data_IF_503004394559
#
_entry.id   IF_503004394559
#
_cell.length_a   1.000
_cell.length_b   1.000
_cell.length_c   1.000
_cell.angle_alpha   90.00
_cell.angle_beta   90.00
_cell.angle_gamma   90.00
#
_symmetry.space_group_name_H-M   'P 1'
#
loop_
_entity.id
_entity.type
_entity.pdbx_description
1 polymer ?
#
# COMPACT_ATOMS: atom_id res chain seq x y z
N UNK A 1 4.08 23.32 -8.23
CA UNK A 1 2.43 21.98 -8.27
C UNK A 1 3.33 20.79 -8.34
N UNK A 2 3.36 19.90 -7.82
CA UNK A 2 3.36 18.53 -8.02
C UNK A 2 2.68 17.53 -8.56
N UNK A 3 2.71 17.56 -10.53
CA UNK A 3 1.18 17.14 -11.01
C UNK A 3 1.89 15.63 -11.30
N UNK A 4 1.94 14.87 -10.57
CA UNK A 4 2.34 13.36 -10.54
C UNK A 4 1.40 12.77 -9.18
N UNK A 5 0.39 12.22 -9.02
CA UNK A 5 -0.26 11.22 -8.13
C UNK A 5 0.46 9.87 -8.99
N UNK A 6 1.73 9.66 -8.81
CA UNK A 6 1.89 8.78 -9.21
C UNK A 6 1.32 7.44 -8.59
N UNK A 7 1.17 6.42 -9.46
CA UNK A 7 0.41 5.24 -9.06
C UNK A 7 1.40 3.99 -9.26
N UNK A 8 2.03 3.26 -7.66
CA UNK A 8 2.47 2.04 -7.41
C UNK A 8 1.53 1.11 -6.93
N UNK A 9 1.94 0.31 -7.63
CA UNK A 9 1.56 -1.20 -7.99
C UNK A 9 2.22 -2.46 -7.15
N UNK A 10 1.54 -2.52 -6.09
CA UNK A 10 2.33 -3.68 -5.29
C UNK A 10 1.77 -5.26 -5.77
N UNK A 11 2.73 -6.10 -6.32
CA UNK A 11 2.71 -7.42 -7.22
C UNK A 11 2.86 -8.80 -6.27
N UNK A 12 3.96 -8.28 -5.21
CA UNK A 12 4.67 -9.00 -4.66
C UNK A 12 3.44 -10.45 -4.45
N UNK A 13 4.18 -11.72 -4.25
CA UNK A 13 2.71 -12.77 -4.21
C UNK A 13 2.39 -12.88 -2.47
N UNK A 14 3.28 -12.88 -1.21
CA UNK A 14 2.84 -12.93 -0.28
C UNK A 14 2.09 -11.69 -0.13
N UNK A 15 2.16 -10.41 -0.09
CA UNK A 15 1.42 -9.35 -0.13
C UNK A 15 0.18 -9.39 -0.56
N UNK A 16 -0.28 -9.96 -1.72
CA UNK A 16 -1.32 -10.35 -2.87
C UNK A 16 -2.25 -11.35 -1.86
N UNK A 17 -1.59 -12.75 -1.37
CA UNK A 17 -2.17 -13.51 -0.06
C UNK A 17 -2.76 -12.92 0.77
N UNK A 18 -1.88 -12.39 1.98
CA UNK A 18 -2.56 -11.70 2.71
C UNK A 18 -3.54 -10.74 2.40
N UNK A 19 -3.63 -9.93 1.90
CA UNK A 19 -4.50 -9.00 1.28
C UNK A 19 -5.93 -10.04 1.33
N UNK A 20 -5.82 -10.89 0.44
CA UNK A 20 -7.16 -11.79 0.06
C UNK A 20 -7.36 -12.23 1.20
N UNK A 21 -6.71 -12.44 2.32
CA UNK A 21 -6.97 -13.05 4.07
C UNK A 21 -7.66 -12.32 4.43
N UNK A 22 -7.94 -11.00 4.68
CA UNK A 22 -8.18 -9.68 5.11
C UNK A 22 -9.86 -8.99 5.07
N UNK A 23 -10.57 -8.57 5.84
CA UNK A 23 -11.52 -8.26 5.61
C UNK A 23 -11.66 -6.70 5.42
N UNK A 24 -11.47 -6.03 4.29
CA UNK A 24 -11.08 -4.77 3.97
C UNK A 24 -12.86 -3.66 4.45
N UNK A 25 -13.40 -4.44 4.63
CA UNK A 25 -14.88 -3.78 4.84
C UNK A 25 -14.78 -3.12 6.28
N UNK A 26 -14.02 -3.32 6.91
CA UNK A 26 -13.18 -2.63 8.48
C UNK A 26 -12.64 -1.94 8.13
N UNK A 27 -11.92 -0.89 9.67
CA UNK A 27 -10.88 -0.09 10.04
C UNK A 27 -10.44 -1.01 10.65
N UNK A 28 -10.67 -2.14 11.75
CA UNK A 28 -9.49 -3.32 12.02
C UNK A 28 -8.60 -3.82 10.78
N UNK A 29 -9.09 -4.30 9.96
CA UNK A 29 -9.01 -4.95 8.51
C UNK A 29 -8.20 -3.67 7.95
N UNK A 30 -8.83 -2.82 7.59
CA UNK A 30 -7.64 -1.78 6.97
C UNK A 30 -6.22 -1.62 7.35
N UNK A 31 -6.36 -1.46 8.81
CA UNK A 31 -5.05 -1.36 10.06
C UNK A 31 -4.14 -2.44 9.41
N UNK A 32 -5.23 -3.73 10.01
CA UNK A 32 -3.95 -5.02 9.92
C UNK A 32 -3.13 -4.95 8.74
N UNK A 33 -3.75 -4.36 7.43
CA UNK A 33 -3.15 -5.07 6.12
C UNK A 33 -2.14 -3.74 6.11
N UNK A 34 -2.25 -2.52 6.57
CA UNK A 34 -1.59 -1.94 6.43
C UNK A 34 -0.11 -2.04 7.34
N UNK A 35 -0.64 -2.56 8.46
CA UNK A 35 0.55 -3.05 9.76
C UNK A 35 1.28 -4.13 8.74
N UNK A 36 0.88 -5.05 8.31
CA UNK A 36 1.31 -5.72 7.60
C UNK A 36 2.94 -5.56 6.28
N UNK A 37 1.58 -4.44 5.41
CA UNK A 37 2.45 -3.91 4.21
C UNK A 37 3.86 -3.37 5.04
N UNK A 38 3.81 -2.48 5.97
CA UNK A 38 4.69 -2.08 6.75
C UNK A 38 5.78 -2.88 7.17
N UNK A 39 5.55 -4.06 7.75
CA UNK A 39 6.43 -5.02 8.35
C UNK A 39 7.31 -5.94 7.36
N UNK A 40 6.85 -6.15 6.23
CA UNK A 40 7.63 -6.24 4.83
C UNK A 40 8.27 -5.65 4.29
N UNK A 41 8.04 -4.50 4.92
CA UNK A 41 9.29 -3.61 3.70
C UNK A 41 8.30 -2.56 2.71
N UNK A 42 7.25 -3.13 2.53
CA UNK A 42 6.70 -1.90 1.78
C UNK A 42 6.72 -0.22 1.33
N UNK A 43 6.77 -0.23 2.48
CA UNK A 43 7.62 1.59 3.19
C UNK A 43 8.81 1.98 2.00
N UNK A 44 9.42 0.80 2.31
CA UNK A 44 10.80 1.06 2.07
C UNK A 44 10.94 1.09 0.72
N UNK A 45 10.62 0.23 0.15
CA UNK A 45 10.49 0.21 -1.44
C UNK A 45 9.97 1.42 -1.87
N UNK A 46 8.71 1.79 -1.48
CA UNK A 46 8.12 2.83 -2.19
C UNK A 46 8.93 4.23 -1.97
N UNK A 47 10.01 4.00 -0.59
CA UNK A 47 10.53 5.18 -0.42
C UNK A 47 11.71 5.38 -1.22
N UNK A 48 12.18 4.01 -1.92
CA UNK A 48 13.60 3.86 -2.98
C UNK A 48 12.73 4.48 -4.27
N UNK A 49 11.59 3.91 -4.23
CA UNK A 49 10.76 4.46 -6.02
C UNK A 49 10.80 6.18 -5.76
N UNK A 50 10.95 6.38 -5.09
CA UNK A 50 10.42 8.31 -5.10
C UNK A 50 9.10 8.20 -4.40
N UNK A 51 8.45 7.51 -4.03
CA UNK A 51 6.92 7.79 -3.58
C UNK A 51 6.97 9.37 -2.67
N UNK A 52 6.41 10.14 -2.60
CA UNK A 52 5.91 11.19 -1.92
C UNK A 52 4.26 11.63 -1.57
N UNK A 53 4.58 11.88 -0.50
CA UNK A 53 2.84 12.15 -0.21
C UNK A 53 1.63 12.71 -0.72
N UNK A 54 0.58 11.74 -1.16
CA UNK A 54 -0.07 11.92 -1.86
C UNK A 54 -0.23 11.17 -3.13
N UNK A 55 0.68 10.42 -2.75
CA UNK A 55 1.39 9.06 -4.28
C UNK A 55 0.02 8.04 -3.77
N UNK A 56 -0.63 7.82 -5.27
CA UNK A 56 -2.15 6.33 -5.07
C UNK A 56 -0.86 4.69 -5.02
N UNK A 57 -1.22 4.09 -3.79
CA UNK A 57 -0.87 2.71 -3.46
C UNK A 57 -2.01 1.71 -3.95
N UNK A 58 -1.49 0.36 -4.98
CA UNK A 58 -2.74 -0.10 -4.54
C UNK A 58 -1.93 -1.80 -4.48
N UNK A 59 -3.18 -2.88 -4.31
CA UNK A 59 -2.84 -3.64 -4.05
C UNK A 59 -4.08 -4.43 -3.86
N UNK A 60 -4.34 -5.28 -5.18
CA UNK A 60 -5.23 -5.99 -5.87
C UNK A 60 -6.44 -4.47 -6.21
N UNK A 61 -7.49 -4.76 -5.37
CA UNK A 61 -8.51 -3.69 -5.85
C UNK A 61 -9.01 -2.81 -4.64
N UNK A 62 -7.75 -2.86 -3.55
CA UNK A 62 -7.54 -1.44 -2.81
C UNK A 62 -6.85 -0.68 -2.95
N UNK A 63 -6.99 0.56 -2.95
CA UNK A 63 -6.05 1.62 -3.66
C UNK A 63 -6.25 2.78 -2.16
N UNK A 64 -4.96 3.13 -1.60
CA UNK A 64 -4.55 4.27 -0.58
C UNK A 64 -3.51 5.03 -0.96
N UNK A 65 -3.73 6.02 -0.24
CA UNK A 65 -2.95 7.67 -0.27
C UNK A 65 -1.57 6.87 0.23
N UNK A 66 -0.59 7.32 0.10
CA UNK A 66 1.15 6.70 0.51
C UNK A 66 1.21 8.37 1.50
N UNK A 67 1.54 7.98 2.98
CA UNK A 67 2.00 8.99 3.64
C UNK A 67 3.25 8.32 4.39
N UNK A 68 3.94 9.47 4.54
CA UNK A 68 5.59 8.86 4.73
C UNK A 68 5.20 9.24 6.47
#
# INVERSE_FOLDING_TARGET
SHPSAHLFVITGEEALRRYSLINLSTDQGVAKLLSYLTEIGVDEELAKMGASDGDAVRIGEFEFEYVS
#
